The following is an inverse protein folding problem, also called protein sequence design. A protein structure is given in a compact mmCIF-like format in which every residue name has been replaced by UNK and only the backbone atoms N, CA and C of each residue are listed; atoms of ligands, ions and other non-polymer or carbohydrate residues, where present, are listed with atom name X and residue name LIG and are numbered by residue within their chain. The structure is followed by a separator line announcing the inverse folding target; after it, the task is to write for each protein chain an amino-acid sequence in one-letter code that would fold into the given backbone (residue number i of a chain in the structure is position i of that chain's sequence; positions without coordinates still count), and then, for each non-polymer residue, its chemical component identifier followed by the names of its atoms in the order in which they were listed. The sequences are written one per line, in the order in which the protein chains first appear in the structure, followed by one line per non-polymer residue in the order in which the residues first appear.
data_IF_221737879032
#
_entry.id   IF_221737879032
#
_cell.length_a   1.000
_cell.length_b   1.000
_cell.length_c   1.000
_cell.angle_alpha   90.00
_cell.angle_beta   90.00
_cell.angle_gamma   90.00
#
_symmetry.space_group_name_H-M   'P 1'
#
loop_
_entity.id
_entity.type
_entity.pdbx_description
1 polymer ?
#
# COMPACT_ATOMS: atom_id res chain seq x y z
N UNK A 1 3.44 17.16 0.69
CA UNK A 1 3.50 17.46 -0.52
C UNK A 1 2.72 17.62 -1.70
N UNK A 2 1.88 16.70 -1.88
CA UNK A 2 0.85 16.61 -3.20
C UNK A 2 -0.17 18.40 -3.06
N UNK A 3 -0.01 18.60 -1.83
CA UNK A 3 -1.06 20.02 -1.42
C UNK A 3 0.05 21.02 -2.23
N UNK A 4 1.56 21.24 -1.71
CA UNK A 4 2.36 21.61 -1.87
C UNK A 4 2.65 21.89 -3.63
N UNK A 5 2.67 21.05 -4.11
CA UNK A 5 2.88 20.62 -5.74
C UNK A 5 1.49 21.17 -6.46
N UNK A 6 0.28 20.95 -6.30
CA UNK A 6 -0.52 21.48 -6.61
C UNK A 6 -0.64 23.00 -6.60
N UNK A 7 -0.27 23.80 -4.85
CA UNK A 7 0.14 25.26 -4.98
C UNK A 7 1.19 25.78 -6.26
N UNK A 8 2.11 24.99 -6.46
CA UNK A 8 3.07 25.53 -7.46
C UNK A 8 2.65 25.18 -9.03
N UNK A 9 2.04 24.26 -9.58
CA UNK A 9 1.07 24.16 -10.60
C UNK A 9 -0.16 25.44 -10.38
N UNK A 10 -0.84 25.70 -9.83
CA UNK A 10 -1.59 26.31 -9.76
C UNK A 10 -0.95 27.85 -10.06
N UNK A 11 0.10 28.18 -8.91
CA UNK A 11 1.31 29.68 -9.01
C UNK A 11 1.56 29.68 -10.65
N UNK A 12 1.90 28.25 -11.42
CA UNK A 12 2.70 28.70 -12.61
C UNK A 12 1.45 28.73 -14.03
N UNK A 13 0.27 28.33 -13.61
CA UNK A 13 -1.16 29.14 -14.40
C UNK A 13 -1.18 30.21 -14.17
N UNK A 14 -1.05 30.78 -13.00
CA UNK A 14 -1.53 31.90 -13.26
C UNK A 14 -0.62 32.86 -13.70
N UNK A 15 1.00 32.39 -13.43
CA UNK A 15 1.86 33.34 -13.71
C UNK A 15 1.75 33.53 -15.63
N UNK A 16 1.20 32.28 -15.97
CA UNK A 16 0.78 32.10 -17.67
C UNK A 16 -0.20 33.20 -18.22
N UNK A 17 -1.37 33.16 -17.35
CA UNK A 17 -2.55 33.96 -17.81
C UNK A 17 -1.54 35.54 -17.67
N UNK A 18 -0.85 35.48 -16.42
CA UNK A 18 -0.69 36.76 -16.38
C UNK A 18 0.18 37.15 -17.87
N UNK A 19 1.02 36.38 -18.15
CA UNK A 19 2.39 37.08 -18.52
C UNK A 19 1.51 36.94 -20.35
N UNK A 20 0.32 36.11 -20.90
CA UNK A 20 -0.44 36.13 -21.77
C UNK A 20 -1.91 37.23 -22.07
N UNK A 21 -2.02 38.06 -20.60
CA UNK A 21 -2.40 39.25 -21.10
C UNK A 21 -1.31 40.62 -21.89
N UNK A 22 -0.28 40.44 -21.35
CA UNK A 22 0.72 41.33 -21.90
C UNK A 22 0.79 40.86 -23.19
N UNK A 23 1.32 42.45 -24.03
CA UNK A 23 1.94 41.83 -25.32
C UNK A 23 2.89 41.44 -25.75
N UNK A 24 3.10 39.92 -25.42
CA UNK A 24 3.96 39.37 -25.71
C UNK A 24 3.26 38.06 -26.46
N UNK A 25 4.50 37.77 -27.67
CA UNK A 25 4.05 36.52 -28.26
C UNK A 25 3.59 35.52 -27.19
N UNK A 26 2.81 34.59 -27.37
CA UNK A 26 2.14 33.66 -27.08
C UNK A 26 3.94 32.36 -26.45
N UNK A 27 4.32 32.06 -27.31
CA UNK A 27 5.95 31.37 -27.65
C UNK A 27 6.57 31.70 -26.21
N UNK A 28 6.02 33.30 -25.56
CA UNK A 28 7.01 33.74 -24.69
C UNK A 28 6.31 33.54 -23.54
N UNK A 29 5.30 33.54 -23.23
CA UNK A 29 4.39 33.26 -22.05
C UNK A 29 4.74 31.28 -21.79
N UNK A 30 5.05 30.65 -22.47
CA UNK A 30 5.30 29.42 -21.88
C UNK A 30 6.90 28.98 -22.13
N UNK A 31 7.61 29.88 -22.45
CA UNK A 31 9.16 30.11 -22.09
C UNK A 31 9.46 30.29 -20.84
N UNK A 32 8.49 31.47 -20.50
CA UNK A 32 8.84 31.83 -19.19
C UNK A 32 8.57 30.88 -18.14
N UNK A 33 7.11 30.42 -18.38
CA UNK A 33 6.57 29.63 -17.10
C UNK A 33 7.87 28.68 -16.93
N UNK A 34 8.20 27.81 -18.16
CA UNK A 34 9.44 26.57 -18.59
C UNK A 34 10.42 27.12 -17.47
N UNK A 35 10.43 28.22 -17.91
CA UNK A 35 11.98 28.99 -16.87
C UNK A 35 12.16 29.01 -15.40
N UNK A 36 10.85 29.25 -15.14
CA UNK A 36 10.66 29.24 -13.53
C UNK A 36 10.19 27.38 -12.87
N UNK A 37 9.33 26.76 -14.15
CA UNK A 37 9.45 25.64 -13.23
C UNK A 37 10.87 24.79 -13.47
N UNK A 38 11.59 24.91 -14.39
CA UNK A 38 13.45 24.62 -14.25
C UNK A 38 13.96 25.21 -13.16
N UNK A 39 13.57 26.60 -12.68
CA UNK A 39 14.02 26.86 -11.48
C UNK A 39 13.73 26.36 -10.19
N UNK A 40 12.52 26.10 -9.98
CA UNK A 40 11.61 25.95 -8.85
C UNK A 40 12.40 24.37 -8.83
N UNK A 41 12.55 23.66 -9.84
CA UNK A 41 12.54 22.15 -9.62
C UNK A 41 13.92 22.14 -8.68
N UNK A 42 15.46 23.44 -9.20
CA UNK A 42 16.91 23.12 -9.28
C UNK A 42 16.36 23.46 -7.59
N UNK A 43 16.08 24.55 -7.24
CA UNK A 43 15.68 24.89 -6.01
C UNK A 43 15.26 24.02 -4.59
N UNK A 44 13.95 23.10 -4.99
CA UNK A 44 13.68 21.96 -4.29
C UNK A 44 14.46 20.92 -4.46
N UNK A 45 15.35 20.16 -5.35
CA UNK A 45 16.27 19.43 -5.51
C UNK A 45 17.67 19.32 -4.52
N UNK A 46 17.75 20.87 -4.06
CA UNK A 46 18.85 21.37 -3.42
C UNK A 46 18.43 21.44 -2.29
N UNK A 47 17.53 21.34 -1.49
CA UNK A 47 16.39 21.20 -0.52
C UNK A 47 16.87 20.53 0.54
N UNK A 48 16.85 20.22 1.88
CA UNK A 48 17.49 19.12 2.51
C UNK A 48 16.18 18.10 2.18
N UNK A 49 14.66 18.38 2.11
CA UNK A 49 13.07 18.14 1.83
C UNK A 49 13.52 17.32 0.53
N UNK A 50 13.97 17.50 -0.35
CA UNK A 50 14.06 17.48 -1.57
C UNK A 50 14.15 16.19 -2.19
N UNK A 51 15.11 15.34 -1.31
CA UNK A 51 16.21 13.79 -1.56
C UNK A 51 14.40 12.99 -0.66
N UNK A 52 14.24 13.56 0.52
CA UNK A 52 13.27 12.65 0.98
C UNK A 52 12.12 12.60 0.73
N UNK A 53 11.60 13.59 -0.40
CA UNK A 53 10.55 13.44 -0.71
C UNK A 53 10.14 12.92 -2.15
N UNK A 54 11.20 12.63 -2.92
CA UNK A 54 11.35 12.13 -3.84
C UNK A 54 11.39 12.75 -5.04
N UNK A 55 11.14 14.23 -4.67
CA UNK A 55 11.02 15.48 -6.27
C UNK A 55 11.43 14.96 -7.37
N UNK A 56 13.09 14.34 -7.23
CA UNK A 56 13.54 13.52 -8.60
C UNK A 56 13.10 12.87 -9.43
N UNK A 57 11.81 11.84 -8.77
CA UNK A 57 11.17 10.75 -9.54
C UNK A 57 10.25 11.25 -10.64
N UNK A 58 9.68 12.67 -9.90
CA UNK A 58 8.58 13.37 -10.78
C UNK A 58 8.62 15.22 -10.70
N UNK A 59 9.84 15.70 -11.63
CA UNK A 59 9.72 16.83 -11.24
C UNK A 59 8.84 17.69 -12.33
N UNK A 60 8.27 18.93 -11.67
CA UNK A 60 7.27 19.71 -12.23
C UNK A 60 7.93 20.08 -13.70
N UNK A 61 9.07 20.16 -14.23
CA UNK A 61 9.21 20.41 -15.87
C UNK A 61 8.76 19.02 -16.33
N UNK A 62 9.11 17.82 -15.87
CA UNK A 62 8.92 16.60 -16.57
C UNK A 62 7.28 16.53 -16.52
N UNK A 63 6.37 16.94 -15.41
CA UNK A 63 5.14 16.40 -15.67
C UNK A 63 4.43 17.94 -16.14
N UNK A 64 4.94 19.02 -16.43
CA UNK A 64 4.09 19.76 -17.42
C UNK A 64 4.84 20.02 -18.49
N UNK A 65 5.98 19.63 -18.64
CA UNK A 65 6.02 19.93 -20.03
C UNK A 65 6.89 18.78 -21.38
N UNK A 66 6.94 17.33 -19.86
CA UNK A 66 7.85 16.31 -20.94
C UNK A 66 8.76 16.37 -20.88
N UNK A 67 9.84 17.28 -20.40
CA UNK A 67 11.39 17.12 -20.60
C UNK A 67 11.85 16.78 -19.15
N UNK A 68 12.82 15.51 -19.52
CA UNK A 68 13.75 15.70 -18.16
C UNK A 68 15.34 16.07 -18.04
N UNK A 69 15.34 16.80 -19.21
CA UNK A 69 16.88 17.56 -18.93
C UNK A 69 16.58 18.84 -18.97
N UNK A 70 15.79 19.71 -17.77
CA UNK A 70 15.59 20.84 -17.95
C UNK A 70 16.53 21.92 -17.33
N UNK A 71 17.86 21.65 -16.89
CA UNK A 71 18.83 22.24 -16.86
C UNK A 71 19.98 22.76 -17.55
N UNK A 72 19.72 21.58 -18.83
CA UNK A 72 20.17 21.99 -20.20
C UNK A 72 19.41 23.12 -20.89
N UNK A 73 18.08 22.51 -21.37
CA UNK A 73 16.87 23.02 -22.43
C UNK A 73 17.30 24.83 -21.53
N UNK A 74 17.07 24.86 -20.35
CA UNK A 74 17.05 26.33 -19.81
C UNK A 74 17.94 27.59 -20.74
N UNK A 75 19.13 27.01 -20.65
CA UNK A 75 20.43 27.71 -21.92
C UNK A 75 20.19 27.12 -23.11
N UNK A 76 19.68 26.44 -23.23
CA UNK A 76 19.09 26.64 -24.82
C UNK A 76 17.86 27.63 -25.30
N UNK A 77 17.11 27.58 -24.28
CA UNK A 77 16.34 28.83 -24.30
C UNK A 77 17.25 30.36 -24.62
N UNK A 78 18.05 29.98 -23.11
CA UNK A 78 18.90 31.41 -23.36
C UNK A 78 19.55 31.78 -24.35
N UNK A 79 20.35 30.73 -25.43
CA UNK A 79 21.06 31.05 -26.41
C UNK A 79 20.30 31.80 -27.39
N UNK A 80 19.14 30.67 -27.66
CA UNK A 80 17.64 30.85 -28.63
C UNK A 80 17.35 32.84 -28.74
N UNK A 81 17.37 33.14 -27.35
CA UNK A 81 17.01 34.20 -26.83
C UNK A 81 17.97 35.41 -27.28
N UNK A 82 19.05 34.87 -26.45
CA UNK A 82 20.43 35.58 -27.29
C UNK A 82 20.57 36.18 -29.01
N UNK A 83 19.74 35.51 -29.93
CA UNK A 83 20.09 35.76 -31.41
C UNK A 83 18.83 36.52 -31.63
N UNK A 84 17.92 37.37 -30.79
CA UNK A 84 16.59 38.35 -30.73
C UNK A 84 17.21 39.21 -29.65
N UNK A 85 17.87 39.55 -28.98
CA UNK A 85 18.20 40.43 -27.68
C UNK A 85 16.87 41.50 -27.69
N UNK A 86 17.10 41.93 -28.68
CA UNK A 86 16.32 43.60 -28.56
C UNK A 86 14.59 42.86 -28.42
N UNK A 87 14.24 42.08 -29.37
CA UNK A 87 12.89 41.69 -29.07
C UNK A 87 12.69 40.54 -27.84
N UNK A 88 13.59 40.00 -27.37
CA UNK A 88 13.40 38.87 -25.62
C UNK A 88 14.52 39.52 -24.70
N UNK A 89 14.62 41.16 -24.69
CA UNK A 89 15.31 41.52 -23.67
C UNK A 89 14.44 41.18 -22.34
N UNK A 90 13.00 41.41 -21.78
CA UNK A 90 12.64 40.97 -20.64
C UNK A 90 13.00 39.63 -20.14
N UNK A 91 13.15 38.65 -21.38
CA UNK A 91 12.95 37.50 -21.10
C UNK A 91 14.74 37.10 -21.07
N UNK A 92 15.53 37.46 -21.76
CA UNK A 92 16.71 37.59 -21.32
C UNK A 92 17.01 38.30 -20.04
N UNK A 93 16.67 39.68 -19.58
CA UNK A 93 16.62 39.72 -18.04
C UNK A 93 16.20 38.98 -17.16
N UNK A 94 15.17 38.14 -17.18
CA UNK A 94 15.15 36.84 -16.46
C UNK A 94 15.84 36.01 -16.25
N UNK A 95 16.38 35.76 -17.26
CA UNK A 95 17.99 34.29 -17.25
C UNK A 95 18.83 35.01 -16.83
N UNK A 96 19.01 36.86 -16.58
CA UNK A 96 20.21 36.67 -15.77
C UNK A 96 19.51 36.48 -14.37
N UNK A 97 18.15 36.94 -14.00
CA UNK A 97 18.39 37.19 -12.94
C UNK A 97 18.30 35.86 -11.92
N UNK A 98 17.84 35.08 -12.73
CA UNK A 98 17.65 33.51 -12.54
C UNK A 98 19.32 32.61 -12.40
N UNK A 99 19.83 33.09 -13.09
CA UNK A 99 21.32 32.81 -12.85
C UNK A 99 22.06 33.91 -11.46
N UNK A 100 21.46 34.51 -11.76
CA UNK A 100 22.20 36.11 -10.02
C UNK A 100 21.55 35.26 -9.10
N UNK A 101 20.60 34.79 -8.89
CA UNK A 101 19.86 33.93 -7.97
C UNK A 101 20.57 32.51 -7.83
N UNK A 102 21.50 32.12 -8.07
CA UNK A 102 21.97 31.17 -8.36
C UNK A 102 21.46 29.86 -8.63
N UNK A 103 20.80 30.11 -10.08
CA UNK A 103 20.17 28.67 -10.65
C UNK A 103 22.13 28.79 -11.55
N UNK A 104 22.14 27.15 -11.64
CA UNK A 104 23.48 26.49 -12.44
C UNK A 104 23.05 25.35 -13.28
N UNK A 105 22.01 24.67 -13.11
CA UNK A 105 21.59 23.88 -14.22
C UNK A 105 22.59 22.87 -14.46
N UNK A 106 23.13 22.59 -16.51
CA UNK A 106 23.95 21.63 -16.44
C UNK A 106 25.49 22.20 -15.95
N UNK A 107 25.46 23.88 -15.45
CA UNK A 107 27.16 24.02 -15.19
C UNK A 107 27.31 23.74 -13.79
N UNK A 108 26.85 22.93 -12.74
CA UNK A 108 26.88 23.01 -11.81
C UNK A 108 27.95 22.08 -11.66
N UNK A 109 28.67 20.99 -12.58
CA UNK A 109 29.69 20.17 -12.06
C UNK A 109 30.88 20.55 -13.04
N UNK A 110 30.80 21.05 -14.22
CA UNK A 110 31.53 21.50 -14.81
C UNK A 110 31.16 22.73 -15.65
N UNK A 111 32.11 23.56 -15.91
CA UNK A 111 31.90 24.70 -16.93
C UNK A 111 31.68 25.85 -16.37
N UNK A 112 32.18 26.45 -15.21
CA UNK A 112 31.96 27.34 -14.68
C UNK A 112 32.57 28.91 -15.68
N UNK A 113 33.75 28.28 -16.01
CA UNK A 113 34.20 29.49 -17.23
C UNK A 113 33.18 29.85 -18.13
N UNK A 114 32.44 28.94 -18.94
CA UNK A 114 31.76 28.81 -20.25
C UNK A 114 30.42 29.54 -19.27
N UNK A 115 30.11 29.26 -18.31
CA UNK A 115 28.81 30.20 -17.50
C UNK A 115 29.38 31.62 -17.48
N UNK A 116 30.25 31.87 -16.64
CA UNK A 116 31.19 33.64 -16.75
C UNK A 116 30.95 34.12 -18.20
N UNK A 117 30.98 33.30 -19.31
CA UNK A 117 31.53 34.11 -20.69
C UNK A 117 30.25 34.16 -21.12
N UNK A 118 29.11 33.01 -20.88
CA UNK A 118 27.72 33.18 -21.15
C UNK A 118 26.92 34.86 -20.08
N UNK A 119 27.07 34.69 -18.98
CA UNK A 119 26.60 35.82 -18.24
C UNK A 119 27.54 36.91 -18.70
N UNK A 120 28.33 36.92 -18.94
CA UNK A 120 28.59 38.22 -19.92
C UNK A 120 28.32 38.81 -21.12
N UNK A 121 27.57 37.77 -22.01
CA UNK A 121 27.38 38.05 -23.40
C UNK A 121 25.64 38.46 -22.51
N UNK A 122 25.13 38.05 -21.64
CA UNK A 122 23.76 38.32 -20.97
C UNK A 122 23.62 39.62 -20.61
N UNK A 123 24.94 40.70 -19.93
CA UNK A 123 24.78 41.39 -19.16
C UNK A 123 25.00 42.56 -20.45
N UNK A 124 25.71 42.39 -21.19
CA UNK A 124 26.06 43.29 -22.29
C UNK A 124 24.33 43.66 -23.13
N UNK A 125 23.58 42.39 -23.71
CA UNK A 125 22.57 42.11 -24.24
C UNK A 125 21.21 42.83 -23.42
N UNK A 126 21.31 42.84 -22.07
CA UNK A 126 20.16 43.66 -21.15
C UNK A 126 20.60 45.00 -20.94
N UNK A 127 21.84 45.17 -20.99
CA UNK A 127 22.45 46.72 -20.62
C UNK A 127 23.11 47.78 -21.39
N UNK A 128 22.72 46.66 -22.80
CA UNK A 128 23.56 47.59 -23.48
C UNK A 128 22.53 49.30 -23.82
N UNK A 129 21.07 49.17 -23.36
CA UNK A 129 20.01 50.53 -23.81
C UNK A 129 20.29 50.79 -22.87
N UNK A 130 20.71 50.86 -21.43
CA UNK A 130 20.68 51.40 -19.93
C UNK A 130 21.34 52.78 -19.98
N UNK A 131 22.47 52.92 -20.45
CA UNK A 131 23.31 54.18 -20.47
C UNK A 131 22.19 55.89 -20.41
N UNK A 132 20.91 55.33 -21.19
CA UNK A 132 20.31 56.51 -21.88
C UNK A 132 18.69 56.82 -20.64
N UNK A 133 18.60 56.00 -20.21
CA UNK A 133 17.24 56.05 -19.03
C UNK A 133 17.26 56.98 -18.19
N UNK A 134 16.73 58.26 -18.05
CA UNK A 134 16.62 58.18 -16.82
C UNK A 134 16.15 58.13 -15.50
N UNK A 135 16.76 58.76 -14.50
CA UNK A 135 16.41 58.03 -13.09
C UNK A 135 14.77 57.87 -13.20
N UNK A 136 14.14 58.36 -13.78
CA UNK A 136 12.66 58.68 -13.57
C UNK A 136 11.87 57.34 -14.33
N UNK A 137 12.55 57.05 -15.13
CA UNK A 137 11.70 55.54 -15.63
C UNK A 137 12.21 54.35 -15.00
N UNK A 138 13.33 54.04 -14.33
CA UNK A 138 13.50 52.81 -13.79
C UNK A 138 12.51 52.18 -12.87
N UNK A 139 11.36 51.49 -13.12
CA UNK A 139 10.15 51.05 -12.47
C UNK A 139 11.36 50.83 -11.09
N UNK A 140 10.70 51.13 -10.06
CA UNK A 140 10.99 50.69 -8.28
C UNK A 140 11.45 49.52 -8.43
N UNK A 141 12.30 48.76 -8.41
CA UNK A 141 12.51 47.37 -7.96
C UNK A 141 11.68 47.51 -6.37
N UNK A 142 10.50 46.44 -6.51
CA UNK A 142 9.71 46.77 -5.53
C UNK A 142 10.81 45.31 -4.76
N UNK A 143 10.95 45.94 -3.59
CA UNK A 143 11.24 45.75 -2.49
C UNK A 143 10.71 44.20 -2.33
N UNK A 144 10.97 43.14 -2.09
CA UNK A 144 10.40 42.02 -1.95
C UNK A 144 9.44 42.33 -0.90
N UNK A 145 8.33 42.96 -1.04
CA UNK A 145 7.41 43.22 0.34
C UNK A 145 7.41 42.12 0.94
N UNK A 146 8.57 41.67 2.04
CA UNK A 146 8.57 40.27 2.23
C UNK A 146 6.90 39.53 2.38
N UNK A 147 6.31 38.95 1.64
CA UNK A 147 5.15 38.40 2.00
C UNK A 147 4.68 38.12 2.92
N UNK A 148 4.04 39.07 3.64
CA UNK A 148 3.81 38.66 5.35
C UNK A 148 3.57 37.29 4.97
N UNK A 149 4.41 36.19 5.40
CA UNK A 149 3.70 34.90 5.41
C UNK A 149 2.42 34.79 5.94
N UNK A 150 1.16 34.49 5.29
CA UNK A 150 0.12 34.70 5.52
C UNK A 150 0.07 33.50 6.19
N UNK A 151 0.74 33.18 7.71
CA UNK A 151 0.55 31.98 8.06
C UNK A 151 -0.84 32.04 8.52
N UNK A 152 -1.14 30.99 7.05
CA UNK A 152 -2.94 30.25 7.12
C UNK A 152 -2.91 30.14 8.47
N UNK A 153 -3.47 30.48 9.12
CA UNK A 153 -4.24 29.82 10.74
C UNK A 153 -4.16 28.36 10.37
N UNK A 154 -2.95 27.98 10.93
CA UNK A 154 -3.36 26.32 11.66
C UNK A 154 -4.19 26.19 11.97
N UNK A 155 -5.05 25.33 11.46
CA UNK A 155 -6.71 24.44 11.97
C UNK A 155 -6.75 24.45 13.17
N UNK A 156 -6.78 25.62 13.79
CA UNK A 156 -7.28 25.78 15.52
C UNK A 156 -8.76 25.68 15.64
N UNK A 157 -8.90 24.16 15.78
CA UNK A 157 -9.92 23.28 16.58
C UNK A 157 -9.53 22.30 16.22
N UNK A 158 -9.07 21.71 17.82
CA UNK A 158 -9.35 20.05 17.71
C UNK A 158 -11.42 20.10 17.42
N UNK A 159 -12.04 19.54 16.47
CA UNK A 159 -13.21 18.87 15.76
C UNK A 159 -13.29 18.67 17.74
N UNK A 160 -14.64 19.49 18.21
CA UNK A 160 -15.04 18.62 19.42
C UNK A 160 -15.98 16.87 19.34
N UNK A 161 -14.39 16.34 18.57
CA UNK A 161 -15.40 14.54 18.25
C UNK A 161 -15.74 14.08 19.36
N UNK A 162 -15.96 14.55 20.51
CA UNK A 162 -16.13 14.15 21.87
C UNK A 162 -18.23 13.83 21.58
N UNK A 163 -18.82 14.87 20.67
CA UNK A 163 -20.24 14.64 19.78
C UNK A 163 -20.12 13.98 19.12
N UNK A 164 -19.48 13.22 18.15
CA UNK A 164 -18.78 12.34 17.50
C UNK A 164 -19.08 11.13 17.89
N UNK A 165 -17.90 10.96 19.01
CA UNK A 165 -17.69 9.58 19.78
C UNK A 165 -18.96 8.81 20.67
N UNK A 166 -19.36 10.21 21.35
CA UNK A 166 -20.88 9.96 21.78
C UNK A 166 -21.99 9.20 21.19
N UNK A 167 -22.14 9.77 20.66
CA UNK A 167 -23.16 9.26 19.42
C UNK A 167 -23.02 7.79 18.73
N UNK A 168 -21.73 7.62 18.40
CA UNK A 168 -20.54 6.25 18.17
C UNK A 168 -20.94 5.22 19.02
N UNK A 169 -20.97 5.73 20.47
CA UNK A 169 -20.88 4.97 21.80
C UNK A 169 -22.33 4.59 22.02
N UNK A 170 -23.46 5.71 21.78
CA UNK A 170 -24.68 5.29 21.78
C UNK A 170 -25.12 4.10 21.03
N UNK A 171 -25.03 4.53 19.51
CA UNK A 171 -25.36 3.12 18.58
C UNK A 171 -24.41 1.79 19.10
N UNK A 172 -23.64 1.64 19.55
CA UNK A 172 -22.65 0.36 20.11
C UNK A 172 -23.86 -0.15 21.26
N UNK A 173 -23.79 0.82 21.86
CA UNK A 173 -24.80 -0.11 23.38
C UNK A 173 -26.09 -0.25 23.23
N UNK A 174 -26.60 0.32 21.83
CA UNK A 174 -27.96 0.00 21.54
C UNK A 174 -28.07 -1.00 20.52
N UNK A 175 -26.61 -1.76 19.44
CA UNK A 175 -26.73 -2.86 18.76
C UNK A 175 -26.14 -3.39 19.72
N UNK A 176 -25.42 -3.29 20.75
CA UNK A 176 -24.99 -4.91 21.84
C UNK A 176 -26.43 -5.11 22.57
N UNK A 177 -27.72 -4.23 23.14
CA UNK A 177 -28.37 -4.36 23.29
C UNK A 177 -29.55 -5.15 22.97
N UNK A 178 -29.66 -4.95 21.77
CA UNK A 178 -30.23 -5.48 20.93
C UNK A 178 -29.83 -6.76 20.48
N UNK A 179 -28.73 -7.09 20.25
CA UNK A 179 -28.01 -8.34 19.85
C UNK A 179 -28.24 -9.03 21.39
N UNK A 180 -28.10 -8.56 22.41
CA UNK A 180 -28.14 -9.42 23.73
C UNK A 180 -29.67 -9.75 24.07
N UNK A 181 -30.50 -8.84 23.60
CA UNK A 181 -31.75 -9.08 24.28
C UNK A 181 -32.15 -9.90 22.73
N UNK A 182 -31.89 -10.24 21.94
CA UNK A 182 -31.86 -11.04 20.00
C UNK A 182 -31.75 -12.57 21.01
N UNK A 183 -30.49 -12.56 21.51
CA UNK A 183 -29.77 -13.92 21.95
C UNK A 183 -30.52 -14.20 23.27
N UNK A 184 -31.05 -13.47 24.17
CA UNK A 184 -32.09 -13.93 25.23
C UNK A 184 -33.58 -14.60 24.77
N UNK A 185 -34.13 -14.49 24.01
CA UNK A 185 -35.00 -14.59 23.36
C UNK A 185 -34.46 -16.20 22.80
N UNK A 186 -33.68 -15.81 22.08
CA UNK A 186 -33.62 -17.27 20.90
C UNK A 186 -32.83 -18.43 21.65
N UNK A 187 -32.30 -18.15 22.79
CA UNK A 187 -31.02 -19.42 23.53
C UNK A 187 -32.29 -20.06 24.09
N UNK A 188 -33.50 -19.81 24.66
CA UNK A 188 -34.50 -20.85 25.07
C UNK A 188 -35.01 -21.51 24.15
N UNK A 189 -35.25 -21.28 23.20
CA UNK A 189 -36.02 -21.75 21.47
C UNK A 189 -34.69 -23.16 21.28
N UNK A 190 -32.97 -22.41 20.94
CA UNK A 190 -32.48 -22.82 20.46
C UNK A 190 -31.70 -24.40 22.04
N UNK A 191 -32.05 -23.87 22.91
CA UNK A 191 -31.70 -24.86 24.13
C UNK A 191 -33.04 -25.96 24.36
N UNK A 192 -33.95 -26.13 23.56
CA UNK A 192 -34.72 -26.51 24.29
C UNK A 192 -34.36 -28.36 24.26
N UNK A 193 -34.30 -28.80 22.76
CA UNK A 193 -33.86 -29.73 22.05
C UNK A 193 -32.46 -30.40 23.19
N UNK A 194 -31.51 -29.34 24.01
CA UNK A 194 -30.51 -30.06 24.03
C UNK A 194 -30.80 -30.20 25.84
N UNK A 195 -31.75 -29.66 26.56
CA UNK A 195 -31.94 -29.66 27.72
C UNK A 195 -32.95 -30.60 28.24
N UNK A 196 -34.30 -31.43 26.77
CA UNK A 196 -34.60 -32.25 26.42
C UNK A 196 -34.10 -33.67 26.61
N UNK A 197 -32.98 -33.87 25.89
CA UNK A 197 -32.37 -34.98 26.05
C UNK A 197 -31.88 -35.71 27.01
N UNK A 198 -31.78 -35.12 28.61
CA UNK A 198 -32.01 -36.10 29.57
C UNK A 198 -32.79 -36.89 29.55
N UNK A 199 -34.07 -36.41 29.46
CA UNK A 199 -35.96 -36.78 29.53
C UNK A 199 -36.10 -38.44 28.34
N UNK A 200 -34.65 -37.92 26.92
CA UNK A 200 -35.43 -38.77 25.69
C UNK A 200 -34.36 -40.07 26.12
N UNK A 201 -33.04 -39.75 26.91
CA UNK A 201 -32.17 -40.85 27.17
C UNK A 201 -32.61 -41.65 28.11
N UNK A 202 -33.50 -41.15 29.32
CA UNK A 202 -33.60 -41.96 30.33
C UNK A 202 -35.00 -43.28 30.37
N UNK A 203 -35.50 -42.67 29.05
CA UNK A 203 -36.64 -43.64 28.75
C UNK A 203 -35.83 -44.66 27.75
N UNK A 204 -34.38 -45.03 27.15
CA UNK A 204 -33.38 -45.62 26.74
C UNK A 204 -32.25 -46.19 27.49
N UNK A 205 -31.87 -45.21 28.61
CA UNK A 205 -30.61 -45.71 29.69
C UNK A 205 -31.00 -45.82 30.98
N UNK A 206 -32.45 -45.84 31.22
CA UNK A 206 -32.88 -45.74 32.54
C UNK A 206 -32.27 -47.22 33.11
N UNK A 207 -31.86 -47.52 34.58
CA UNK A 207 -31.83 -48.52 34.90
C UNK A 207 -33.02 -49.87 35.24
N UNK A 208 -34.22 -49.24 35.19
CA UNK A 208 -35.13 -49.88 35.23
C UNK A 208 -35.62 -50.86 33.76
N UNK A 209 -35.10 -50.32 32.74
CA UNK A 209 -35.08 -51.14 31.33
C UNK A 209 -33.92 -51.96 30.73
N UNK A 210 -33.03 -51.97 31.78
CA UNK A 210 -31.79 -52.85 31.69
C UNK A 210 -31.88 -54.11 32.25
N UNK A 211 -32.53 -54.61 31.20
CA UNK A 211 -32.34 -56.39 31.09
C UNK A 211 -32.11 -56.21 29.57
N UNK A 212 -30.68 -55.87 30.00
CA UNK A 212 -29.51 -55.52 29.01
C UNK A 212 -29.42 -56.94 28.26
N UNK A 213 -30.17 -57.70 27.08
CA UNK A 213 -29.98 -58.46 26.34
C UNK A 213 -28.75 -57.87 25.00
N UNK A 214 -27.85 -57.25 25.49
CA UNK A 214 -26.69 -57.84 24.84
C UNK A 214 -26.63 -58.40 23.03
N UNK A 215 -27.08 -58.31 22.22
CA UNK A 215 -27.01 -58.76 21.48
C UNK A 215 -25.82 -58.61 20.53
N UNK A 216 -24.75 -59.32 20.28
CA UNK A 216 -23.18 -59.20 20.03
C UNK A 216 -23.59 -60.25 18.80
N UNK A 217 -23.47 -59.33 17.84
CA UNK A 217 -23.61 -59.53 16.46
C UNK A 217 -22.34 -60.00 16.11
N UNK A 218 -21.81 -61.26 16.33
CA UNK A 218 -20.55 -61.71 15.63
C UNK A 218 -20.75 -62.25 13.70
N UNK A 219 -20.49 -60.85 13.33
CA UNK A 219 -20.59 -61.21 11.67
C UNK A 219 -19.84 -62.91 11.39
N UNK A 220 -20.35 -63.54 10.91
CA UNK A 220 -19.89 -64.31 10.16
C UNK A 220 -19.46 -64.27 8.42
N UNK A 221 -18.37 -64.77 8.02
CA UNK A 221 -17.73 -64.94 6.74
C UNK A 221 -18.68 -65.06 5.89
N UNK A 222 -19.86 -65.06 5.98
CA UNK A 222 -20.75 -64.97 4.54
C UNK A 222 -21.64 -63.65 4.29
N UNK A 223 -21.58 -62.69 5.54
CA UNK A 223 -22.20 -61.34 5.96
C UNK A 223 -21.09 -60.50 5.69
N UNK A 224 -19.90 -60.99 4.98
CA UNK A 224 -18.59 -59.92 4.46
C UNK A 224 -18.95 -60.38 3.20
N UNK A 225 -19.81 -61.15 2.70
CA UNK A 225 -19.69 -61.96 0.95
C UNK A 225 -20.32 -60.40 0.20
N UNK A 226 -21.11 -59.97 1.11
CA UNK A 226 -22.40 -59.10 0.31
C UNK A 226 -21.86 -57.33 0.48
N UNK A 227 -20.98 -56.90 1.22
CA UNK A 227 -20.55 -55.47 0.97
C UNK A 227 -20.14 -55.32 -0.18
N UNK A 228 -21.12 -54.77 -0.98
CA UNK A 228 -20.30 -53.56 -1.91
C UNK A 228 -19.64 -52.82 -1.80
N UNK A 229 -18.64 -52.62 -1.63
CA UNK A 229 -17.57 -51.50 -1.64
C UNK A 229 -18.01 -50.25 -2.50
N UNK A 230 -18.58 -49.74 -1.96
CA UNK A 230 -19.24 -48.15 -2.10
C UNK A 230 -17.55 -47.31 -2.58
N UNK A 231 -17.36 -47.44 -3.13
CA UNK A 231 -16.07 -46.62 -3.68
C UNK A 231 -17.07 -45.03 -3.91
N UNK A 232 -16.84 -43.91 -3.32
CA UNK A 232 -16.88 -42.69 -3.27
C UNK A 232 -16.04 -42.12 -4.12
N UNK A 233 -16.24 -41.51 -5.90
CA UNK A 233 -15.27 -41.46 -5.91
C UNK A 233 -14.86 -39.45 -5.87
N UNK A 234 -13.16 -39.69 -5.23
CA UNK A 234 -12.69 -38.44 -4.71
C UNK A 234 -12.61 -37.88 -5.90
N UNK A 235 -13.13 -36.59 -6.21
CA UNK A 235 -13.04 -35.52 -6.96
C UNK A 235 -11.68 -35.66 -7.63
N UNK A 236 -11.52 -35.02 -9.31
CA UNK A 236 -9.96 -34.66 -9.89
C UNK A 236 -9.14 -33.47 -9.36
N UNK A 237 -8.10 -34.19 -9.01
CA UNK A 237 -6.97 -34.05 -8.45
C UNK A 237 -5.75 -34.32 -9.17
N UNK A 238 -5.63 -33.85 -10.75
CA UNK A 238 -4.61 -34.07 -11.25
C UNK A 238 -3.15 -33.95 -10.93
N UNK A 239 -2.85 -34.39 -10.38
CA UNK A 239 -0.75 -34.63 -10.31
C UNK A 239 -0.34 -35.91 -10.68
N UNK A 240 0.09 -35.54 -12.19
CA UNK A 240 1.80 -36.98 -12.71
C UNK A 240 2.55 -36.79 -11.12
N UNK A 241 2.67 -38.00 -11.13
CA UNK A 241 4.56 -38.68 -11.22
C UNK A 241 4.40 -39.70 -10.08
N UNK A 242 4.94 -40.78 -10.60
CA UNK A 242 5.55 -41.69 -10.56
C UNK A 242 6.12 -41.94 -8.83
N UNK A 243 5.12 -43.00 -8.12
CA UNK A 243 6.11 -43.54 -7.19
C UNK A 243 5.60 -45.41 -6.89
N UNK A 244 6.53 -46.00 -7.38
CA UNK A 244 6.44 -47.61 -7.26
C UNK A 244 6.76 -47.60 -5.35
N UNK A 245 5.92 -47.31 -4.70
CA UNK A 245 5.28 -47.67 -3.48
C UNK A 245 4.53 -49.18 -3.68
N UNK A 246 5.37 -50.24 -3.49
CA UNK A 246 4.33 -51.64 -2.59
C UNK A 246 3.43 -50.91 -1.81
N UNK A 247 2.35 -50.81 -2.25
CA UNK A 247 0.80 -50.03 -1.37
C UNK A 247 0.96 -51.18 -0.31
N UNK A 248 1.60 -50.41 1.26
CA UNK A 248 1.55 -51.18 2.52
C UNK A 248 0.54 -50.72 3.48
N UNK A 249 -0.47 -51.30 3.25
CA UNK A 249 -2.06 -51.42 3.89
C UNK A 249 -1.16 -51.63 5.85
N UNK A 250 -1.57 -50.14 6.21
CA UNK A 250 -1.80 -50.26 7.63
C UNK A 250 -2.93 -50.35 8.46
N UNK A 251 -3.12 -51.23 8.94
CA UNK A 251 -4.83 -51.52 9.78
C UNK A 251 -4.66 -51.06 11.00
N UNK A 252 -5.07 -50.07 11.58
CA UNK A 252 -5.42 -49.41 12.84
C UNK A 252 -6.48 -50.17 14.17
N UNK A 253 -5.49 -51.39 14.83
CA UNK A 253 -5.67 -52.31 15.71
C UNK A 253 -6.70 -51.56 16.81
N UNK A 254 -6.07 -50.66 17.54
CA UNK A 254 -6.82 -49.74 18.56
C UNK A 254 -6.08 -48.84 18.80
N UNK A 255 -7.68 -47.47 19.63
CA UNK A 255 -6.66 -46.82 19.95
C UNK A 255 -6.61 -46.12 21.74
N UNK A 256 -5.50 -46.01 21.99
CA UNK A 256 -5.34 -46.47 23.37
C UNK A 256 -4.75 -44.89 23.75
N UNK A 257 -5.58 -44.58 25.03
CA UNK A 257 -5.39 -42.52 25.94
C UNK A 257 -4.01 -42.59 26.22
N UNK A 258 -3.33 -43.47 26.75
CA UNK A 258 -1.71 -43.47 27.09
C UNK A 258 -0.98 -44.47 26.59
N UNK A 259 0.93 -44.21 26.57
CA UNK A 259 1.61 -45.11 26.04
C UNK A 259 1.90 -46.11 26.73
N UNK A 260 1.64 -46.21 28.05
CA UNK A 260 2.20 -47.12 28.63
C UNK A 260 0.99 -48.77 28.66
N UNK A 261 -0.30 -48.11 28.88
CA UNK A 261 -1.35 -49.03 28.26
C UNK A 261 -0.65 -49.18 26.80
N UNK A 262 -0.55 -49.05 25.88
CA UNK A 262 -0.02 -49.83 24.09
C UNK A 262 0.71 -50.58 24.98
N UNK A 263 1.89 -50.09 25.49
CA UNK A 263 2.96 -51.06 25.63
C UNK A 263 2.62 -52.36 26.43
N UNK A 264 1.86 -51.94 27.48
CA UNK A 264 1.10 -53.32 28.07
C UNK A 264 0.24 -54.49 27.66
N UNK A 265 -0.40 -53.63 26.38
CA UNK A 265 -1.18 -54.63 25.71
C UNK A 265 -0.62 -55.14 24.46
N UNK A 266 0.53 -54.71 24.00
CA UNK A 266 1.67 -55.31 23.12
C UNK A 266 2.42 -56.79 24.01
N UNK A 267 2.68 -56.28 25.08
CA UNK A 267 3.21 -57.08 25.82
C UNK A 267 2.30 -58.74 26.53
N UNK A 268 0.76 -58.32 26.15
CA UNK A 268 -0.71 -59.32 26.98
C UNK A 268 -0.36 -60.35 25.51
N UNK A 269 -0.55 -59.63 24.45
CA UNK A 269 -1.25 -59.86 22.91
C UNK A 269 0.02 -59.74 21.98
N UNK A 270 1.58 -59.29 22.25
CA UNK A 270 2.44 -59.77 21.22
C UNK A 270 2.45 -60.78 20.69
N UNK A 271 2.66 -61.64 20.99
CA UNK A 271 2.64 -63.09 20.79
C UNK A 271 1.91 -63.69 19.78
N UNK A 272 0.62 -62.98 18.98
CA UNK A 272 -0.63 -63.18 18.40
C UNK A 272 -0.54 -61.98 17.28
N UNK A 273 0.34 -61.45 17.38
CA UNK A 273 0.10 -59.83 16.03
C UNK A 273 1.96 -59.31 15.72
N UNK A 274 2.31 -60.39 15.15
CA UNK A 274 3.53 -60.81 14.50
C UNK A 274 4.08 -58.84 13.55
N UNK A 275 4.80 -57.91 13.95
CA UNK A 275 4.84 -56.59 13.57
C UNK A 275 3.93 -55.40 13.59
N UNK A 276 3.08 -55.54 15.10
CA UNK A 276 2.84 -54.59 16.01
C UNK A 276 3.69 -53.61 15.95
N UNK A 277 3.55 -52.22 15.96
CA UNK A 277 4.24 -51.41 16.29
C UNK A 277 3.40 -49.88 17.08
N UNK A 278 3.39 -49.19 18.07
CA UNK A 278 3.05 -48.16 18.75
C UNK A 278 3.81 -46.91 18.17
N UNK A 279 2.73 -46.13 17.69
CA UNK A 279 3.18 -44.59 17.12
C UNK A 279 2.79 -43.69 17.83
N UNK A 280 3.25 -42.30 17.96
CA UNK A 280 3.39 -41.18 18.60
C UNK A 280 2.20 -40.27 18.29
N UNK A 281 1.55 -39.96 17.00
CA UNK A 281 0.99 -38.93 16.60
C UNK A 281 -1.13 -39.32 17.16
N UNK A 282 -0.88 -40.73 17.09
CA UNK A 282 -2.13 -40.79 18.30
C UNK A 282 -1.64 -42.13 18.58
N UNK A 283 -2.04 -42.59 20.06
CA UNK A 283 -0.96 -43.33 20.49
C UNK A 283 -2.25 -45.05 20.39
N UNK A 284 -1.83 -45.34 19.54
CA UNK A 284 -2.77 -46.05 18.19
C UNK A 284 -1.58 -47.34 18.02
N UNK A 285 -1.83 -48.63 18.12
CA UNK A 285 -1.07 -49.75 17.45
C UNK A 285 -1.62 -50.04 16.07
N UNK A 286 -0.30 -50.26 15.26
CA UNK A 286 -1.03 -50.60 13.86
C UNK A 286 -0.12 -51.60 13.78
N UNK A 287 -1.03 -52.39 12.74
CA UNK A 287 -0.11 -54.07 12.05
C UNK A 287 0.09 -53.86 10.65
N UNK A 288 1.13 -54.02 10.43
CA UNK A 288 1.41 -53.92 8.64
C UNK A 288 1.75 -55.13 8.00
N UNK A 289 0.70 -55.51 7.55
CA UNK A 289 0.49 -56.93 6.57
C UNK A 289 1.52 -56.59 5.35
N UNK A 290 2.26 -58.27 5.23
CA UNK A 290 3.04 -57.87 4.61
C UNK A 290 2.56 -58.08 2.76
#
# INVERSE_FOLDING_TARGET
MYTFRLGLKGQLTDLKYKVAKLDYPPSVADKTCFLFAVMLDEQILHSEWGEESGWENQTLVSELFGVKNGGEQFYLVAERALLQPILLKDLLELVYIMIKLGFRGRYRVEGKELLGVLVQRLEEAVFADSEETPESEKMPIPRPVVSKIHRRARPQRPVRLWRGAALFLSLIAAFWGGIYYWYQVTVPIKAEPFTTLSSFTDKYYSQANAQEKEYIYISTNEDLRGAKKSYVPAANSSASSNISSVSRFRVQLATLSSKSSAQNFLSLHGEMLPNAQVERKVISISFQAM
#
